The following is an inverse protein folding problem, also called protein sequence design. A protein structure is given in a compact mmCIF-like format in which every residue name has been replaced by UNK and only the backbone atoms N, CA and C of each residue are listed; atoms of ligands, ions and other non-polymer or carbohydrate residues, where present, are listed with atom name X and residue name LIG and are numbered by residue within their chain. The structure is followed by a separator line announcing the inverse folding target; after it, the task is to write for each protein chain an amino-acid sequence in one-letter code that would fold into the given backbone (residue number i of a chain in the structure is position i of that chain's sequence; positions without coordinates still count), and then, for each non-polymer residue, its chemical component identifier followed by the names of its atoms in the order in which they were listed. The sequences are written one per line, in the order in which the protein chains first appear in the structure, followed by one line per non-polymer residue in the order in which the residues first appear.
data_IF_614580157239
#
_entry.id   IF_614580157239
#
_cell.length_a   1.000
_cell.length_b   1.000
_cell.length_c   1.000
_cell.angle_alpha   90.00
_cell.angle_beta   90.00
_cell.angle_gamma   90.00
#
_symmetry.space_group_name_H-M   'P 1'
#
loop_
_entity.id
_entity.type
_entity.pdbx_description
1 polymer ?
#
# COMPACT_ATOMS: atom_id res chain seq x y z
N UNK A 1 -1.97 17.44 2.06
CA UNK A 1 -1.19 16.06 2.75
C UNK A 1 0.38 16.74 2.34
N UNK A 2 0.94 15.88 2.77
CA UNK A 2 2.27 15.89 2.45
C UNK A 2 2.54 14.66 1.81
N UNK A 3 3.94 13.95 1.08
CA UNK A 3 4.56 12.90 0.78
C UNK A 3 5.39 12.76 1.43
N UNK A 4 6.25 11.33 1.61
CA UNK A 4 7.59 11.19 1.85
C UNK A 4 7.77 9.74 1.95
N UNK A 5 8.56 9.05 2.39
CA UNK A 5 8.79 7.47 2.71
C UNK A 5 8.94 6.85 4.22
N UNK A 6 8.38 5.74 4.21
CA UNK A 6 8.76 5.14 5.65
C UNK A 6 8.73 3.48 5.42
N UNK A 7 9.73 3.49 6.15
CA UNK A 7 10.32 2.14 5.97
C UNK A 7 9.39 0.86 6.58
N UNK A 8 8.80 0.32 5.97
CA UNK A 8 8.19 -1.02 6.19
C UNK A 8 8.79 -2.48 5.97
N UNK A 9 8.55 -3.50 6.91
CA UNK A 9 9.36 -4.59 6.48
C UNK A 9 10.91 -4.32 5.73
N UNK A 10 11.54 -3.47 5.78
CA UNK A 10 12.71 -3.10 5.78
C UNK A 10 12.79 -3.15 3.73
N UNK A 11 11.13 -2.30 3.38
CA UNK A 11 11.33 -1.55 1.99
C UNK A 11 10.87 -0.39 2.30
N UNK A 12 11.08 0.62 1.96
CA UNK A 12 11.11 2.09 1.93
C UNK A 12 9.76 2.49 0.77
N UNK A 13 8.44 2.50 1.35
CA UNK A 13 7.38 2.55 0.87
C UNK A 13 7.04 4.44 0.29
N UNK A 14 6.34 4.91 -0.42
CA UNK A 14 5.95 6.62 -0.50
C UNK A 14 4.51 6.16 0.33
N UNK A 15 4.22 7.07 1.05
CA UNK A 15 3.13 7.54 1.84
C UNK A 15 2.61 8.80 1.52
N UNK A 16 1.55 9.18 1.75
CA UNK A 16 0.84 10.60 1.64
C UNK A 16 0.44 10.55 3.50
N UNK A 17 0.37 11.36 4.01
CA UNK A 17 0.00 11.91 5.17
C UNK A 17 -1.72 12.87 5.12
N UNK A 18 -2.55 12.21 5.06
CA UNK A 18 -4.22 12.91 4.92
C UNK A 18 -4.58 12.90 5.85
N UNK A 19 -5.15 14.12 6.81
CA UNK A 19 -6.03 14.19 7.93
C UNK A 19 -4.67 13.72 9.11
N UNK A 20 -3.54 13.60 8.89
CA UNK A 20 -3.00 13.33 10.24
C UNK A 20 -2.77 11.08 10.05
N UNK A 21 -3.22 10.89 9.06
CA UNK A 21 -3.29 9.30 8.86
C UNK A 21 -1.91 9.06 7.04
N UNK A 22 -1.52 8.18 7.73
CA UNK A 22 -0.22 7.91 6.87
C UNK A 22 -1.04 6.94 6.01
N UNK A 23 -0.89 6.81 4.76
CA UNK A 23 -1.65 6.57 3.31
C UNK A 23 -0.76 5.78 2.57
N UNK A 24 -0.96 4.75 2.12
CA UNK A 24 0.29 3.56 1.16
C UNK A 24 -0.87 3.57 0.05
N UNK A 25 0.08 3.79 -1.07
CA UNK A 25 -0.14 3.22 -2.41
C UNK A 25 -0.11 1.85 -2.43
N UNK A 26 -1.29 1.19 -2.96
CA UNK A 26 -1.57 -0.25 -2.88
C UNK A 26 -0.93 -0.82 -3.37
N UNK A 27 -1.05 -0.24 -4.80
CA UNK A 27 -0.77 -0.58 -5.87
C UNK A 27 1.54 -0.66 -5.46
N UNK A 28 1.57 -0.21 -5.17
CA UNK A 28 3.22 -0.01 -4.35
C UNK A 28 3.18 -1.50 -3.74
N UNK A 29 2.82 -1.36 -2.81
CA UNK A 29 2.49 -2.10 -1.10
C UNK A 29 2.43 -3.58 -2.44
N UNK A 30 1.61 -3.69 -3.15
CA UNK A 30 1.00 -5.01 -4.11
C UNK A 30 2.63 -5.40 -4.58
N UNK A 31 3.42 -4.61 -5.46
CA UNK A 31 4.27 -4.88 -6.39
C UNK A 31 5.52 -4.47 -5.61
N UNK A 32 5.64 -4.28 -4.49
CA UNK A 32 7.52 -4.53 -3.88
C UNK A 32 7.48 -5.27 -2.42
N UNK A 33 6.07 -4.90 -1.52
CA UNK A 33 5.92 -5.72 -0.49
C UNK A 33 4.95 -7.25 -0.74
N UNK A 34 4.12 -7.61 -1.49
CA UNK A 34 3.38 -8.51 -1.91
C UNK A 34 3.94 -9.19 -3.29
N UNK A 35 4.78 -9.08 -3.90
CA UNK A 35 5.39 -9.29 -5.24
C UNK A 35 5.19 -10.99 -5.46
N UNK A 36 5.33 -11.51 -4.17
CA UNK A 36 5.42 -13.21 -4.08
C UNK A 36 3.69 -13.25 -4.12
N UNK A 37 3.06 -12.81 -3.78
CA UNK A 37 1.41 -13.12 -3.01
C UNK A 37 0.67 -12.90 -4.05
N UNK A 38 -0.46 -13.61 -4.80
CA UNK A 38 -1.16 -13.55 -5.60
C UNK A 38 -2.40 -12.48 -4.92
N UNK A 39 -2.42 -11.85 -6.01
CA UNK A 39 -3.50 -10.18 -5.46
C UNK A 39 -4.92 -11.00 -5.18
N UNK A 40 -5.49 -11.95 -5.55
CA UNK A 40 -6.78 -12.77 -5.03
C UNK A 40 -6.35 -12.76 -3.74
N UNK A 41 -5.44 -13.66 -3.29
CA UNK A 41 -5.88 -13.51 -1.91
C UNK A 41 -5.36 -12.73 -0.87
N UNK A 42 -4.66 -11.48 -1.34
CA UNK A 42 -4.30 -10.38 -0.72
C UNK A 42 -5.69 -9.53 -0.53
N UNK A 43 -6.69 -9.73 -1.52
CA UNK A 43 -7.90 -9.12 -1.87
C UNK A 43 -9.02 -10.17 -0.53
N UNK A 44 -8.90 -11.48 -0.72
CA UNK A 44 -9.59 -12.25 0.63
C UNK A 44 -9.05 -11.58 1.58
N UNK A 45 -7.82 -11.94 2.29
CA UNK A 45 -7.64 -11.01 3.24
C UNK A 45 -7.68 -9.71 3.46
N UNK A 46 -7.86 -9.05 2.49
CA UNK A 46 -8.36 -7.37 2.84
C UNK A 46 -9.65 -7.60 3.56
N UNK A 47 -10.84 -8.42 2.66
CA UNK A 47 -12.37 -8.35 2.94
C UNK A 47 -12.14 -9.00 4.19
N UNK A 48 -11.35 -10.48 4.57
CA UNK A 48 -11.61 -10.97 6.18
C UNK A 48 -11.36 -9.89 6.85
N UNK A 49 -10.53 -9.22 6.85
CA UNK A 49 -9.61 -8.18 7.97
C UNK A 49 -10.79 -7.18 7.81
N UNK A 50 -11.57 -6.69 6.85
CA UNK A 50 -12.78 -5.47 6.73
C UNK A 50 -11.81 -4.18 6.59
N UNK A 51 -10.50 -4.25 6.17
CA UNK A 51 -9.72 -2.94 5.11
C UNK A 51 -10.23 -2.73 4.20
N UNK A 52 -10.64 -1.67 4.20
CA UNK A 52 -11.09 -0.50 3.00
C UNK A 52 -9.90 0.49 2.54
N UNK A 53 -10.50 -0.04 1.24
CA UNK A 53 -8.81 1.24 0.29
C UNK A 53 -9.67 2.23 -0.45
N UNK A 54 -8.82 3.45 0.19
CA UNK A 54 -9.51 4.51 -0.64
C UNK A 54 -8.93 4.78 -1.94
N UNK A 55 -9.98 5.39 -3.15
CA UNK A 55 -9.39 5.78 -4.36
C UNK A 55 -8.53 7.20 -3.99
N UNK A 56 -7.35 7.26 -4.92
CA UNK A 56 -6.42 8.49 -5.11
C UNK A 56 -6.94 9.28 -5.81
N UNK A 57 -7.14 10.56 -4.90
CA UNK A 57 -7.62 11.76 -6.26
C UNK A 57 -6.36 12.09 -6.92
N UNK A 58 -6.89 12.58 -7.90
CA UNK A 58 -5.83 12.81 -9.18
C UNK A 58 -4.70 13.99 -8.52
N UNK A 59 -4.48 14.72 -7.60
CA UNK A 59 -3.65 15.29 -6.73
C UNK A 59 -2.96 14.30 -6.07
N UNK A 60 -3.70 13.48 -5.29
CA UNK A 60 -2.52 12.74 -4.55
C UNK A 60 -1.71 11.79 -5.67
N UNK A 61 -2.41 11.23 -6.56
CA UNK A 61 -1.60 10.08 -7.59
C UNK A 61 -0.53 10.90 -8.22
N UNK A 62 -0.57 12.05 -8.75
CA UNK A 62 0.45 13.10 -9.10
C UNK A 62 1.96 13.56 -8.00
N UNK A 63 1.50 13.18 -6.82
CA UNK A 63 1.92 13.42 -5.91
C UNK A 63 3.26 12.24 -5.49
N UNK A 64 2.14 11.01 -5.41
CA UNK A 64 3.00 9.51 -5.59
C UNK A 64 3.97 9.31 -6.48
N UNK A 65 3.09 10.20 -7.80
CA UNK A 65 4.18 9.75 -9.11
C UNK A 65 5.30 10.41 -8.64
N UNK A 66 5.65 11.96 -8.31
CA UNK A 66 6.34 12.48 -8.02
C UNK A 66 7.48 11.57 -6.75
N UNK A 67 7.15 10.88 -6.23
CA UNK A 67 7.90 10.55 -5.22
C UNK A 67 7.99 9.04 -5.88
N UNK A 68 8.25 8.92 -6.84
CA UNK A 68 8.35 7.05 -7.46
C UNK A 68 7.79 6.07 -6.76
N UNK A 69 6.58 6.20 -6.22
CA UNK A 69 6.28 5.23 -5.12
C UNK A 69 4.96 4.77 -5.96
N UNK A 70 4.37 5.31 -7.24
CA UNK A 70 3.38 4.39 -7.90
C UNK A 70 3.70 4.63 -9.64
N UNK A 71 4.13 3.73 -10.40
CA UNK A 71 4.49 3.89 -12.34
C UNK A 71 3.89 5.14 -12.39
N UNK A 72 4.98 6.21 -13.81
CA UNK A 72 4.05 7.12 -14.03
C UNK A 72 2.90 6.71 -15.18
N UNK A 73 2.76 5.75 -15.23
CA UNK A 73 1.59 5.53 -16.12
C UNK A 73 0.43 4.68 -15.21
N UNK A 74 0.14 4.75 -14.11
CA UNK A 74 -0.76 4.65 -13.08
C UNK A 74 -1.80 5.55 -13.75
N UNK A 75 -3.06 4.82 -14.17
CA UNK A 75 -3.80 5.66 -14.38
C UNK A 75 -5.46 5.76 -13.05
N UNK A 76 -5.03 4.43 -12.34
CA UNK A 76 -5.67 4.19 -11.26
C UNK A 76 -4.96 3.71 -10.12
N UNK A 77 -5.11 4.17 -8.80
CA UNK A 77 -4.23 3.85 -7.33
C UNK A 77 -5.35 3.61 -6.40
N UNK A 78 -4.99 3.33 -5.50
CA UNK A 78 -5.85 3.18 -4.16
C UNK A 78 -5.06 3.19 -2.77
N UNK A 79 -5.30 3.95 -1.74
CA UNK A 79 -4.54 3.88 -0.57
C UNK A 79 -5.27 2.98 0.07
N UNK A 80 -3.83 3.07 1.16
CA UNK A 80 -4.71 1.67 2.21
C UNK A 80 -3.84 2.83 3.29
N UNK A 81 -4.76 2.56 4.79
CA UNK A 81 -3.75 3.13 6.10
C UNK A 81 -2.48 2.31 6.39
N UNK A 82 -1.63 3.20 7.41
CA UNK A 82 -0.68 2.16 8.19
C UNK A 82 -1.21 1.02 8.83
N UNK A 83 -2.29 1.76 9.57
CA UNK A 83 -2.76 0.62 10.10
C UNK A 83 -3.37 -1.00 10.01
N UNK A 84 -3.96 -0.71 8.56
CA UNK A 84 -4.48 -1.78 7.82
C UNK A 84 -3.23 -2.23 6.74
N UNK A 85 -2.19 -1.73 6.40
CA UNK A 85 -0.95 -2.35 5.90
C UNK A 85 -0.35 -3.57 6.38
N UNK A 86 -0.40 -2.80 7.92
CA UNK A 86 -0.09 -4.03 9.01
C UNK A 86 -0.18 -4.95 9.30
N UNK A 87 -1.60 -4.61 9.68
CA UNK A 87 -2.81 -5.89 9.57
C UNK A 87 -2.68 -6.86 8.24
N UNK A 88 -2.52 -6.65 7.15
CA UNK A 88 -2.73 -6.85 6.39
C UNK A 88 -1.18 -7.93 6.11
N UNK A 89 0.09 -7.01 6.51
CA UNK A 89 1.14 -7.82 6.39
C UNK A 89 1.29 -8.81 7.69
N UNK A 90 0.97 -9.08 8.60
CA UNK A 90 0.52 -9.91 9.50
C UNK A 90 0.07 -11.15 9.45
N UNK A 91 -0.98 -10.52 8.82
CA UNK A 91 -2.27 -11.76 7.97
C UNK A 91 -1.09 -12.61 6.82
N UNK A 92 -0.63 -11.76 5.74
CA UNK A 92 0.03 -12.11 4.80
C UNK A 92 1.70 -13.04 5.36
N UNK A 93 2.09 -12.50 6.48
CA UNK A 93 3.34 -13.30 6.99
C UNK A 93 2.81 -14.90 7.65
N UNK A 94 1.81 -15.04 7.70
CA UNK A 94 1.22 -17.09 7.87
C UNK A 94 1.55 -17.44 6.64
N UNK A 95 2.17 -17.14 5.26
CA UNK A 95 1.98 -17.47 4.25
C UNK A 95 3.68 -17.33 3.14
N UNK A 96 4.46 -16.45 3.91
CA UNK A 96 5.70 -16.14 3.62
C UNK A 96 6.23 -17.82 4.00
N UNK A 97 7.58 -18.39 3.12
CA UNK A 97 8.22 -19.40 3.99
C UNK A 97 8.99 -18.67 4.93
N UNK A 98 8.26 -19.50 6.00
CA UNK A 98 8.92 -20.00 7.38
C UNK A 98 10.77 -20.11 6.77
N UNK A 99 11.42 -19.28 7.88
CA UNK A 99 12.79 -19.79 7.76
C UNK A 99 13.28 -21.03 8.24
#
# INVERSE_FOLDING_TARGET
FHAGYQRVRGIDLGYLQIGGTQMFALAQVLSDLFKDIPRATISRKMETLKIKSRRCDPAELRTLKAINSVPTGAVKCSLISKADLEALCTSCKSLGPRP
#
